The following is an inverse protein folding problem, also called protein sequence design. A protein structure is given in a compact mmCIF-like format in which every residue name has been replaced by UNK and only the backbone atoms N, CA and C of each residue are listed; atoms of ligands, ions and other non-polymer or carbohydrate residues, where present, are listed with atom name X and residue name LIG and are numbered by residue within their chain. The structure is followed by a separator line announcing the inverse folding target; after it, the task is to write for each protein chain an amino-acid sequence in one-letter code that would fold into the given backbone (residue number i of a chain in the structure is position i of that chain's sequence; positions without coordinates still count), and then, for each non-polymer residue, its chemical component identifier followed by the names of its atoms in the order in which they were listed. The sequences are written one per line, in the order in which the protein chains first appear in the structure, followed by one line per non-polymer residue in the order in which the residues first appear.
data_IF_320513793574
#
_entry.id   IF_320513793574
#
_cell.length_a   1.000
_cell.length_b   1.000
_cell.length_c   1.000
_cell.angle_alpha   90.00
_cell.angle_beta   90.00
_cell.angle_gamma   90.00
#
_symmetry.space_group_name_H-M   'P 1'
#
loop_
_entity.id
_entity.type
_entity.pdbx_description
1 polymer ?
#
# COMPACT_ATOMS: atom_id res chain seq x y z
N UNK A 1 4.40 -10.31 -18.28
CA UNK A 1 4.89 -10.25 -17.10
C UNK A 1 4.61 -8.70 -16.57
N UNK A 2 4.79 -7.80 -17.80
CA UNK A 2 4.01 -6.00 -17.48
C UNK A 2 2.89 -6.00 -17.05
N UNK A 3 2.14 -6.06 -18.00
CA UNK A 3 0.66 -6.47 -18.00
C UNK A 3 0.05 -6.36 -16.67
N UNK A 4 1.03 -7.05 -15.87
CA UNK A 4 0.37 -8.06 -14.50
C UNK A 4 0.58 -7.29 -13.62
N UNK A 5 1.86 -6.57 -13.28
CA UNK A 5 2.36 -5.18 -12.62
C UNK A 5 1.48 -3.92 -13.09
N UNK A 6 1.23 -3.69 -14.13
CA UNK A 6 0.33 -2.57 -14.44
C UNK A 6 -0.89 -2.43 -13.93
N UNK A 7 -1.88 -3.84 -13.74
CA UNK A 7 -2.98 -3.86 -12.73
C UNK A 7 -3.00 -3.42 -11.51
N UNK A 8 -1.81 -3.65 -10.92
CA UNK A 8 -1.47 -3.41 -9.51
C UNK A 8 -1.41 -2.17 -8.90
N UNK A 9 -0.48 -1.69 -10.12
CA UNK A 9 -0.19 0.09 -10.14
C UNK A 9 -1.41 0.92 -10.43
N UNK A 10 -2.50 0.54 -11.41
CA UNK A 10 -3.80 1.31 -11.47
C UNK A 10 -4.76 0.83 -10.68
N UNK A 11 -4.87 -0.20 -10.32
CA UNK A 11 -5.41 -0.59 -8.82
C UNK A 11 -4.92 0.40 -7.37
N UNK A 12 -3.93 0.54 -7.34
CA UNK A 12 -3.15 1.28 -6.43
C UNK A 12 -3.79 2.79 -6.21
N UNK A 13 -3.56 3.09 -7.73
CA UNK A 13 -4.14 4.51 -7.48
C UNK A 13 -5.74 5.35 -8.02
N UNK A 14 -6.34 4.49 -8.62
CA UNK A 14 -7.56 4.42 -7.86
C UNK A 14 -8.07 4.36 -6.48
N UNK A 15 -7.93 3.34 -5.39
CA UNK A 15 -7.50 3.07 -4.87
C UNK A 15 -7.50 4.64 -4.15
N UNK A 16 -6.33 5.42 -3.98
CA UNK A 16 -5.51 6.18 -3.67
C UNK A 16 -7.24 7.58 -3.25
N UNK A 17 -7.52 7.56 -5.02
CA UNK A 17 -8.93 8.31 -5.48
C UNK A 17 -9.97 7.69 -4.57
N UNK A 18 -10.23 6.68 -4.48
CA UNK A 18 -11.53 6.31 -3.90
C UNK A 18 -11.51 6.76 -1.79
N UNK A 19 -10.12 6.36 -1.94
CA UNK A 19 -9.92 7.01 -0.24
C UNK A 19 -9.97 8.39 0.00
N UNK A 20 -9.52 9.04 -0.94
CA UNK A 20 -9.99 10.92 -1.06
C UNK A 20 -11.53 11.15 -1.17
N UNK A 21 -11.93 10.86 -2.11
CA UNK A 21 -13.31 10.75 -1.62
C UNK A 21 -14.67 9.94 -0.95
N UNK A 22 -13.86 9.18 -0.30
CA UNK A 22 -14.74 8.25 1.04
C UNK A 22 -14.13 9.14 2.13
N UNK A 23 -12.97 9.66 2.38
CA UNK A 23 -12.98 10.55 3.76
C UNK A 23 -11.89 9.05 4.57
N UNK A 24 -11.84 7.88 4.22
CA UNK A 24 -11.45 6.84 4.71
C UNK A 24 -9.77 6.92 4.37
N UNK A 25 -8.95 6.56 5.18
CA UNK A 25 -7.42 6.35 5.27
C UNK A 25 -7.15 5.43 3.94
N UNK A 26 -6.11 6.11 3.42
CA UNK A 26 -5.63 5.49 1.96
C UNK A 26 -5.22 4.46 2.03
N UNK A 27 -4.59 3.64 3.29
CA UNK A 27 -3.93 2.42 3.09
C UNK A 27 -5.03 1.50 3.48
N UNK A 28 -5.97 1.50 3.95
CA UNK A 28 -7.16 0.88 4.14
C UNK A 28 -8.01 0.35 2.89
N UNK A 29 -8.50 1.33 1.99
CA UNK A 29 -8.94 1.26 0.97
C UNK A 29 -7.49 0.52 0.13
N UNK A 30 -6.81 1.06 -0.12
CA UNK A 30 -5.80 -0.13 -0.55
C UNK A 30 -5.58 -1.39 -0.40
N UNK A 31 -6.02 -2.08 0.77
CA UNK A 31 -5.87 -3.22 1.66
C UNK A 31 -7.61 -3.57 0.88
N UNK A 32 -8.24 -3.37 1.10
CA UNK A 32 -9.47 -4.04 0.67
C UNK A 32 -9.46 -4.21 -0.90
N UNK A 33 -9.39 -2.94 -1.51
CA UNK A 33 -9.49 -3.09 -3.19
C UNK A 33 -7.91 -4.44 -3.17
N UNK A 34 -6.97 -4.41 -2.72
CA UNK A 34 -6.01 -5.48 -3.49
C UNK A 34 -6.52 -6.91 -2.30
N UNK A 35 -7.23 -7.39 -1.78
CA UNK A 35 -8.43 -8.31 -1.16
C UNK A 35 -9.03 -8.68 -2.59
N UNK A 36 -10.22 -7.33 -2.88
CA UNK A 36 -11.09 -7.56 -4.08
C UNK A 36 -10.40 -8.03 -5.29
N UNK A 37 -9.24 -7.28 -5.43
CA UNK A 37 -8.39 -8.10 -6.55
C UNK A 37 -7.79 -9.99 -6.59
N UNK A 38 -7.48 -9.97 -5.19
CA UNK A 38 -7.03 -11.43 -5.26
C UNK A 38 -8.07 -12.04 -5.55
N UNK A 39 -9.08 -11.82 -5.06
CA UNK A 39 -10.24 -12.87 -4.66
C UNK A 39 -11.05 -12.99 -6.11
N UNK A 40 -11.78 -11.50 -6.50
CA UNK A 40 -12.37 -11.22 -7.73
C UNK A 40 -11.92 -11.61 -9.01
N UNK A 41 -10.70 -10.64 -9.15
CA UNK A 41 -9.80 -10.92 -10.04
C UNK A 41 -9.24 -11.82 -10.53
N UNK A 42 -9.00 -12.85 -9.39
CA UNK A 42 -8.13 -13.68 -9.46
C UNK A 42 -6.35 -13.16 -9.76
N UNK A 43 -6.05 -12.09 -9.23
CA UNK A 43 -4.96 -11.27 -9.52
C UNK A 43 -3.62 -12.06 -8.62
N UNK A 44 -2.99 -12.59 -9.47
CA UNK A 44 -1.70 -13.43 -8.54
C UNK A 44 -0.62 -12.04 -8.35
N UNK A 45 0.36 -12.07 -7.18
CA UNK A 45 1.51 -11.89 -7.19
C UNK A 45 2.50 -12.01 -8.20
N UNK A 46 3.50 -11.70 -8.37
CA UNK A 46 4.85 -12.27 -9.13
C UNK A 46 6.22 -11.43 -8.25
N UNK A 47 7.04 -11.75 -8.35
CA UNK A 47 8.71 -11.38 -7.73
C UNK A 47 8.40 -9.78 -7.79
N UNK A 48 8.26 -9.16 -8.45
CA UNK A 48 8.27 -7.65 -8.50
C UNK A 48 7.34 -6.93 -7.43
N UNK A 49 6.14 -7.35 -7.74
CA UNK A 49 5.15 -6.90 -6.68
C UNK A 49 5.52 -7.66 -5.13
N UNK A 50 6.01 -8.79 -4.97
CA UNK A 50 6.50 -8.81 -3.79
C UNK A 50 7.75 -8.30 -2.76
N UNK A 51 8.67 -8.47 -3.62
CA UNK A 51 10.03 -7.29 -3.62
C UNK A 51 9.28 -5.43 -3.22
N UNK A 52 8.49 -4.76 -4.11
CA UNK A 52 7.82 -3.57 -3.81
C UNK A 52 7.11 -3.62 -2.70
N UNK A 53 6.15 -4.83 -2.21
CA UNK A 53 5.00 -5.09 -1.21
C UNK A 53 6.41 -4.64 0.05
N UNK A 54 7.24 -5.85 0.10
CA UNK A 54 8.41 -5.66 1.09
C UNK A 54 9.34 -4.38 1.46
N UNK A 55 9.59 -4.46 0.19
CA UNK A 55 10.84 -2.67 0.37
C UNK A 55 9.86 -1.75 0.52
N UNK A 56 8.49 -1.47 0.51
CA UNK A 56 7.56 -0.47 0.94
C UNK A 56 7.05 -0.89 2.23
N UNK A 57 7.01 -2.03 2.91
CA UNK A 57 6.80 -1.78 4.39
C UNK A 57 7.89 -1.50 5.44
N UNK A 58 8.74 -2.25 4.86
CA UNK A 58 10.07 -1.85 5.40
C UNK A 58 10.81 0.24 5.67
N UNK A 59 9.86 0.96 4.39
CA UNK A 59 10.56 2.18 4.13
C UNK A 59 9.24 2.92 5.01
N UNK A 60 8.23 2.35 4.72
CA UNK A 60 6.80 3.23 5.89
C UNK A 60 7.24 2.67 7.60
N UNK A 61 7.85 1.90 8.02
CA UNK A 61 8.14 1.57 9.16
C UNK A 61 9.30 2.47 9.58
N UNK A 62 10.35 2.34 8.74
CA UNK A 62 11.49 3.52 9.37
C UNK A 62 11.20 4.89 9.46
N UNK A 63 9.80 4.84 8.16
CA UNK A 63 9.22 6.62 8.25
C UNK A 63 9.00 6.96 9.40
N UNK A 64 8.19 5.96 10.08
CA UNK A 64 7.28 6.06 11.22
C UNK A 64 8.14 6.41 12.41
N UNK A 65 9.56 5.29 12.34
CA UNK A 65 10.31 5.29 13.48
C UNK A 65 11.32 6.59 13.46
N UNK A 66 11.68 7.22 12.19
CA UNK A 66 11.82 8.78 11.91
C UNK A 66 10.96 9.83 12.21
N UNK A 67 9.88 9.66 12.36
CA UNK A 67 9.07 10.82 12.99
C UNK A 67 8.71 10.90 14.35
N UNK A 68 9.09 9.67 14.70
CA UNK A 68 9.49 10.17 16.14
C UNK A 68 10.34 11.31 16.87
N UNK A 69 9.45 12.13 17.61
CA UNK A 69 10.51 13.20 18.37
C UNK A 69 11.04 12.92 19.75
N UNK A 70 11.87 13.21 19.71
CA UNK A 70 12.46 12.61 21.20
C UNK A 70 12.51 13.66 22.79
N UNK A 71 12.16 14.85 21.99
CA UNK A 71 11.88 16.27 22.85
C UNK A 71 10.97 15.30 23.61
N UNK A 72 9.64 14.82 23.75
CA UNK A 72 8.74 14.51 24.60
C UNK A 72 9.23 13.41 25.47
N UNK A 73 9.92 12.72 25.51
CA UNK A 73 10.62 11.08 26.24
C UNK A 73 11.33 11.82 27.35
N UNK A 74 11.22 13.41 27.72
CA UNK A 74 12.15 13.75 28.72
C UNK A 74 10.78 13.84 30.58
N UNK A 75 11.08 12.94 31.62
CA UNK A 75 10.08 13.56 33.02
C UNK A 75 11.25 14.58 33.15
#
# INVERSE_FOLDING_TARGET
MWLLFSKWIVLSIIAGGIAYYSGISISLVEILVGIIAGNVMNLTTNQWIDFLAGAGSIILTFQAGAEIDHDIFIF
#
